data_IF_431748276867
#
_entry.id   IF_431748276867
#
_cell.length_a   1.000
_cell.length_b   1.000
_cell.length_c   1.000
_cell.angle_alpha   90.00
_cell.angle_beta   90.00
_cell.angle_gamma   90.00
#
_symmetry.space_group_name_H-M   'P 1'
#
loop_
_entity.id
_entity.type
_entity.pdbx_description
1 polymer ?
#
# COMPACT_ATOMS: atom_id res chain seq x y z
N UNK A 1 13.89 -14.22 23.47
CA UNK A 1 14.69 -13.96 23.36
C UNK A 1 14.77 -12.24 23.52
N UNK A 2 16.10 -11.90 24.27
CA UNK A 2 15.73 -10.60 25.34
C UNK A 2 17.01 -10.24 24.77
N UNK A 3 16.17 -9.07 23.76
CA UNK A 3 16.91 -8.03 23.18
C UNK A 3 17.77 -6.96 24.70
N UNK A 4 19.00 -6.73 24.64
CA UNK A 4 19.85 -5.99 25.58
C UNK A 4 19.44 -4.92 25.88
N UNK A 5 18.58 -4.77 27.08
CA UNK A 5 18.00 -3.09 27.99
C UNK A 5 18.73 -1.97 27.29
N UNK A 6 19.89 -2.23 26.98
CA UNK A 6 20.37 -1.00 26.67
C UNK A 6 19.67 -0.44 24.91
N UNK A 7 18.97 -1.04 24.01
CA UNK A 7 18.53 -0.60 22.71
C UNK A 7 17.19 -0.60 22.98
N UNK A 8 16.51 -1.18 23.85
CA UNK A 8 14.95 -0.85 24.62
C UNK A 8 14.72 0.30 25.04
N UNK A 9 15.33 0.51 26.00
CA UNK A 9 15.50 2.46 26.65
C UNK A 9 15.54 3.54 25.43
N UNK A 10 16.74 3.15 24.75
CA UNK A 10 16.97 4.23 24.16
C UNK A 10 16.76 4.37 22.50
N UNK A 11 16.58 3.52 21.73
CA UNK A 11 16.18 3.57 20.08
C UNK A 11 14.68 2.96 20.01
N UNK A 12 14.06 1.92 21.32
CA UNK A 12 12.53 1.37 21.02
C UNK A 12 11.70 2.64 21.80
N UNK A 13 11.71 3.19 22.67
CA UNK A 13 10.71 3.88 23.18
C UNK A 13 10.80 5.24 22.25
N UNK A 14 11.89 6.13 21.85
CA UNK A 14 11.94 7.11 21.16
C UNK A 14 10.68 6.85 19.47
N UNK A 15 11.21 5.60 19.35
CA UNK A 15 10.44 5.06 17.99
C UNK A 15 8.99 4.87 18.64
N UNK A 16 8.80 4.64 19.15
CA UNK A 16 7.20 4.02 19.86
C UNK A 16 6.68 5.26 20.04
N UNK A 17 7.32 6.39 20.62
CA UNK A 17 6.71 7.41 21.13
C UNK A 17 6.53 8.23 20.00
N UNK A 18 7.36 8.22 18.60
CA UNK A 18 7.36 9.33 17.20
C UNK A 18 6.29 8.26 16.49
N UNK A 19 6.37 6.89 16.49
CA UNK A 19 5.09 6.23 15.61
C UNK A 19 3.71 6.36 16.47
N UNK A 20 3.37 7.08 17.73
CA UNK A 20 2.20 7.05 18.60
C UNK A 20 1.65 8.78 18.11
N UNK A 21 2.41 9.42 17.46
CA UNK A 21 2.81 11.26 17.49
C UNK A 21 1.98 10.86 15.27
N UNK A 22 0.63 11.10 15.26
CA UNK A 22 0.18 11.15 14.29
C UNK A 22 1.04 12.62 13.54
N UNK A 23 1.11 13.69 14.24
CA UNK A 23 1.79 14.67 13.66
C UNK A 23 3.30 14.19 13.30
N UNK A 24 3.73 13.71 14.08
CA UNK A 24 5.21 13.52 13.65
C UNK A 24 5.33 12.52 12.39
N UNK A 25 4.36 11.33 12.04
CA UNK A 25 4.33 11.00 10.53
C UNK A 25 4.25 11.92 9.77
N UNK A 26 3.05 12.72 9.77
CA UNK A 26 2.71 13.81 8.79
C UNK A 26 3.53 14.68 8.40
N UNK A 27 4.37 15.14 9.44
CA UNK A 27 5.24 16.00 8.96
C UNK A 27 6.51 15.46 8.40
N UNK A 28 6.99 14.00 9.36
CA UNK A 28 7.98 13.66 8.18
C UNK A 28 7.76 12.93 6.97
N UNK A 29 6.50 12.38 6.74
CA UNK A 29 5.90 12.54 4.84
C UNK A 29 6.49 13.47 4.40
N UNK A 30 5.35 15.25 4.52
CA UNK A 30 5.81 15.96 4.36
C UNK A 30 7.49 16.74 3.72
N UNK A 31 8.27 16.30 4.90
CA UNK A 31 9.83 16.64 4.75
C UNK A 31 10.60 15.68 3.17
N UNK A 32 10.01 14.46 3.29
CA UNK A 32 10.22 13.48 2.53
C UNK A 32 9.81 13.89 0.97
N UNK A 33 8.58 14.46 1.12
CA UNK A 33 8.21 14.45 -0.34
C UNK A 33 9.13 15.65 -0.85
N UNK A 34 8.99 16.45 0.28
CA UNK A 34 9.57 17.77 -0.31
C UNK A 34 11.42 17.93 -0.10
N UNK A 35 11.98 16.80 0.33
CA UNK A 35 13.21 16.16 -0.51
C UNK A 35 13.35 15.27 -1.30
N UNK A 36 12.41 14.49 -1.75
CA UNK A 36 12.77 13.98 -3.09
C UNK A 36 12.06 14.94 -4.17
N UNK A 37 11.40 16.06 -3.95
CA UNK A 37 11.49 17.01 -5.19
C UNK A 37 12.51 17.87 -5.31
N UNK A 38 13.06 18.03 -4.19
CA UNK A 38 14.57 18.71 -4.21
C UNK A 38 15.54 17.80 -4.90
N UNK A 39 15.72 16.95 -4.13
CA UNK A 39 16.37 15.88 -5.18
C UNK A 39 16.32 15.78 -6.82
N UNK A 40 15.06 15.44 -7.15
CA UNK A 40 14.64 15.29 -8.53
C UNK A 40 15.29 16.17 -9.58
N UNK A 41 14.51 18.11 -8.51
CA UNK A 41 15.02 19.03 -9.45
C UNK A 41 16.34 19.59 -9.57
N UNK A 42 17.48 18.69 -8.77
CA UNK A 42 18.64 19.41 -8.30
C UNK A 42 19.83 19.43 -9.74
N UNK A 43 19.72 20.55 -9.98
CA UNK A 43 20.44 20.78 -11.30
C UNK A 43 21.09 19.28 -12.14
N UNK A 44 22.36 19.27 -12.18
CA UNK A 44 23.07 18.15 -12.98
C UNK A 44 22.56 17.02 -11.88
N UNK A 45 22.66 16.68 -10.79
CA UNK A 45 22.32 15.99 -9.64
C UNK A 45 20.68 15.23 -9.79
N UNK A 46 19.70 15.85 -10.32
CA UNK A 46 18.65 15.48 -10.49
C UNK A 46 18.52 13.93 -11.23
N UNK A 47 19.11 14.52 -12.86
CA UNK A 47 19.54 13.15 -13.70
C UNK A 47 20.00 12.09 -12.94
N UNK A 48 21.34 12.39 -12.35
CA UNK A 48 21.04 10.66 -11.53
C UNK A 48 20.42 10.43 -10.10
N UNK A 49 19.91 11.12 -9.41
CA UNK A 49 18.83 10.66 -8.56
C UNK A 49 17.85 9.85 -9.22
N UNK A 50 17.14 10.74 -10.63
CA UNK A 50 16.04 10.06 -11.27
C UNK A 50 16.57 8.70 -11.84
N UNK A 51 17.52 8.69 -12.40
CA UNK A 51 18.36 7.19 -13.06
C UNK A 51 18.44 6.21 -11.99
N UNK A 52 18.87 6.74 -11.02
CA UNK A 52 19.05 5.53 -10.05
C UNK A 52 18.05 4.55 -9.63
N UNK A 53 17.07 5.09 -9.04
CA UNK A 53 16.17 4.27 -9.48
C UNK A 53 15.74 3.00 -10.09
N UNK A 54 15.56 3.68 -11.28
CA UNK A 54 15.55 2.68 -12.68
C UNK A 54 16.72 2.03 -12.98
N UNK A 55 17.75 1.92 -12.22
CA UNK A 55 18.88 0.88 -12.79
C UNK A 55 18.67 -0.36 -12.63
N UNK A 56 18.67 -1.35 -14.08
CA UNK A 56 18.27 -2.37 -13.88
C UNK A 56 19.81 -3.38 -13.37
N UNK A 57 19.08 -4.34 -12.74
CA UNK A 57 20.10 -5.86 -11.85
C UNK A 57 20.55 -6.63 -12.62
N UNK A 58 19.96 -6.67 -14.23
CA UNK A 58 20.62 -7.55 -15.21
C UNK A 58 20.87 -6.72 -16.19
N UNK A 59 20.39 -5.67 -16.36
CA UNK A 59 21.30 -4.61 -17.88
C UNK A 59 20.34 -4.05 -18.14
N UNK A 60 19.08 -5.66 -18.51
CA UNK A 60 18.07 -5.27 -18.93
C UNK A 60 16.98 -4.26 -18.97
N UNK A 61 15.85 -3.61 -19.34
CA UNK A 61 14.60 -2.87 -19.11
C UNK A 61 13.22 -3.64 -18.92
N UNK A 62 13.25 -4.96 -18.97
CA UNK A 62 12.65 -6.15 -18.22
C UNK A 62 11.97 -5.73 -17.25
N UNK A 63 10.82 -5.93 -16.80
CA UNK A 63 9.78 -5.85 -15.32
C UNK A 63 11.26 -7.13 -14.40
N UNK A 64 11.25 -8.18 -15.18
CA UNK A 64 12.36 -9.16 -13.64
C UNK A 64 13.69 -9.22 -14.74
N UNK A 65 13.56 -9.26 -13.52
CA UNK A 65 15.26 -10.08 -13.21
C UNK A 65 15.81 -11.23 -12.95
N UNK A 66 16.28 -11.80 -14.01
CA UNK A 66 16.06 -13.82 -14.11
C UNK A 66 17.85 -13.97 -13.27
N UNK A 67 17.53 -14.36 -11.90
CA UNK A 67 18.21 -14.95 -11.09
C UNK A 67 18.29 -16.22 -11.24
N UNK A 68 18.74 -16.98 -12.14
CA UNK A 68 18.71 -18.43 -12.47
C UNK A 68 17.19 -18.86 -12.68
N UNK A 69 16.86 -19.35 -12.13
CA UNK A 69 15.33 -19.99 -12.31
C UNK A 69 14.34 -18.82 -11.83
N UNK A 70 14.79 -18.18 -11.00
CA UNK A 70 13.73 -17.26 -10.32
C UNK A 70 13.60 -15.61 -10.91
N UNK A 71 12.28 -15.32 -11.07
CA UNK A 71 12.67 -13.71 -11.82
C UNK A 71 11.78 -12.94 -10.47
N UNK A 72 12.30 -12.07 -10.28
CA UNK A 72 12.18 -10.94 -9.04
C UNK A 72 12.51 -9.77 -9.51
N UNK A 73 12.22 -8.84 -8.71
CA UNK A 73 11.82 -7.54 -9.45
C UNK A 73 13.23 -6.73 -9.95
N UNK A 74 13.13 -6.17 -11.00
CA UNK A 74 14.49 -5.80 -11.70
C UNK A 74 15.20 -4.42 -11.63
N UNK A 75 14.36 -3.51 -10.54
CA UNK A 75 14.72 -2.18 -10.18
C UNK A 75 14.59 -1.76 -9.10
N UNK A 76 15.31 -1.02 -8.13
CA UNK A 76 15.65 -0.56 -7.04
C UNK A 76 13.39 -0.11 -6.30
N UNK A 77 13.33 0.86 -7.50
CA UNK A 77 11.96 1.23 -7.67
C UNK A 77 10.99 0.00 -7.28
N UNK A 78 11.38 -1.13 -8.19
CA UNK A 78 10.27 -2.06 -8.22
C UNK A 78 10.30 -2.79 -6.78
N UNK A 79 11.50 -3.05 -6.19
CA UNK A 79 11.37 -3.66 -4.92
C UNK A 79 11.04 -3.12 -3.76
N UNK A 80 11.18 -2.07 -4.15
CA UNK A 80 10.84 -1.04 -2.68
C UNK A 80 9.18 -0.48 -3.01
N UNK A 81 8.84 -0.23 -3.78
CA UNK A 81 7.45 -0.13 -4.11
C UNK A 81 6.47 -1.76 -3.76
N UNK A 82 7.16 -2.50 -4.01
CA UNK A 82 6.59 -3.80 -4.07
C UNK A 82 6.39 -4.66 -2.33
N UNK A 83 7.77 -4.49 -1.90
CA UNK A 83 8.29 -4.67 -0.61
C UNK A 83 7.18 -4.07 0.90
N UNK A 84 7.17 -2.18 0.34
CA UNK A 84 6.51 -1.52 1.13
C UNK A 84 5.36 -1.23 1.11
N UNK A 85 4.69 -1.40 0.05
CA UNK A 85 3.34 -1.79 -0.42
C UNK A 85 2.98 -2.70 0.05
N UNK A 86 3.35 -4.01 0.18
CA UNK A 86 2.91 -5.51 0.60
C UNK A 86 3.08 -5.42 2.33
N UNK A 87 3.62 -4.47 2.87
CA UNK A 87 3.80 -4.09 4.46
C UNK A 87 2.57 -2.82 4.52
N UNK A 88 2.40 -1.87 3.95
CA UNK A 88 1.65 -1.18 3.92
C UNK A 88 0.06 -2.06 3.82
N UNK A 89 0.20 -2.92 2.63
CA UNK A 89 -1.52 -3.22 2.44
C UNK A 89 -1.59 -4.50 3.61
N UNK A 90 -0.53 -4.92 4.21
CA UNK A 90 -0.90 -5.72 5.28
C UNK A 90 -1.29 -5.40 6.08
N UNK A 91 -0.84 -4.39 6.73
CA UNK A 91 -0.79 -3.34 8.06
C UNK A 91 -2.57 -3.26 7.36
N UNK A 92 -2.88 -2.06 6.41
CA UNK A 92 -4.04 -1.87 5.97
C UNK A 92 -5.09 -3.52 6.03
N UNK A 93 -4.94 -4.65 5.52
CA UNK A 93 -5.60 -5.22 5.53
C UNK A 93 -6.15 -5.95 7.20
N UNK A 94 -5.13 -6.14 7.82
CA UNK A 94 -5.39 -5.82 9.38
C UNK A 94 -6.04 -5.32 9.60
N UNK A 95 -6.21 -3.76 9.68
CA UNK A 95 -7.20 -2.73 10.42
C UNK A 95 -8.72 -2.87 9.77
N UNK A 96 -8.59 -3.03 8.33
CA UNK A 96 -9.71 -2.99 7.85
C UNK A 96 -10.86 -4.66 8.76
N UNK A 97 -9.66 -5.93 8.59
CA UNK A 97 -10.44 -6.91 9.63
C UNK A 97 -10.85 -6.52 10.68
N UNK A 98 -9.82 -6.08 11.68
CA UNK A 98 -10.40 -4.82 12.74
C UNK A 98 -11.39 -4.36 13.19
N UNK A 99 -11.48 -3.19 12.27
CA UNK A 99 -12.94 -2.90 11.77
C UNK A 99 -14.52 -3.36 11.76
N UNK A 100 -14.03 -3.91 10.61
CA UNK A 100 -15.05 -4.91 10.42
C UNK A 100 -15.81 -5.79 11.38
N UNK A 101 -14.69 -5.97 12.60
CA UNK A 101 -14.97 -7.39 13.14
C UNK A 101 -15.57 -6.18 14.39
N UNK A 102 -14.75 -5.23 15.24
CA UNK A 102 -15.18 -4.61 16.36
C UNK A 102 -15.46 -2.81 16.02
N UNK A 103 -15.52 -2.48 14.81
CA UNK A 103 -15.37 -0.98 14.25
C UNK A 103 -16.30 -0.53 13.94
N UNK A 104 -16.34 1.02 13.34
CA UNK A 104 -17.03 1.04 12.17
C UNK A 104 -17.88 0.55 10.90
N UNK A 105 -16.64 -0.37 10.53
CA UNK A 105 -17.18 -1.42 9.47
C UNK A 105 -18.17 -2.58 9.95
N UNK A 106 -18.39 -2.74 11.45
CA UNK A 106 -19.26 -3.80 11.60
C UNK A 106 -20.44 -4.23 11.75
N UNK A 107 -21.05 -3.13 11.41
CA UNK A 107 -22.34 -2.99 10.72
C UNK A 107 -23.14 -2.01 9.67
N UNK A 108 -23.85 -2.62 9.07
CA UNK A 108 -24.19 -1.88 7.56
C UNK A 108 -24.61 -0.95 7.67
N UNK A 109 -25.12 -0.40 9.13
CA UNK A 109 -26.14 0.64 9.29
C UNK A 109 -24.70 1.95 9.42
N UNK A 110 -23.81 1.67 9.74
CA UNK A 110 -22.35 2.12 10.16
C UNK A 110 -21.62 2.20 9.27
N UNK A 111 -21.32 0.97 8.16
CA UNK A 111 -20.85 1.28 7.20
C UNK A 111 -20.96 1.48 5.98
N UNK A 112 -22.66 1.55 6.22
CA UNK A 112 -23.30 2.94 4.53
C UNK A 112 -22.49 3.90 4.44
N UNK A 113 -21.80 5.01 5.19
CA UNK A 113 -21.77 5.90 4.98
C UNK A 113 -20.35 6.11 4.43
N UNK A 114 -19.65 4.97 5.29
CA UNK A 114 -17.86 4.84 4.75
C UNK A 114 -18.18 4.70 3.17
N UNK A 115 -18.54 3.33 3.23
CA UNK A 115 -18.54 2.69 1.56
C UNK A 115 -19.32 3.76 0.70
N UNK A 116 -20.42 4.25 0.72
CA UNK A 116 -21.00 5.12 -0.46
C UNK A 116 -20.40 6.22 -0.48
N UNK A 117 -19.42 6.73 0.73
CA UNK A 117 -18.26 7.94 0.40
C UNK A 117 -17.83 7.30 -0.33
N UNK A 118 -16.92 6.35 -0.07
CA UNK A 118 -15.65 5.44 -0.82
C UNK A 118 -16.11 5.03 -2.57
N UNK A 119 -17.39 4.68 -2.97
CA UNK A 119 -17.89 4.61 -3.94
C UNK A 119 -17.77 5.78 -4.86
N UNK A 120 -18.37 6.75 -4.08
CA UNK A 120 -18.55 7.98 -4.82
C UNK A 120 -17.64 8.65 -5.02
N UNK A 121 -16.26 8.73 -4.18
CA UNK A 121 -14.87 9.40 -4.01
C UNK A 121 -14.17 8.60 -4.83
N UNK A 122 -14.79 7.58 -5.37
CA UNK A 122 -13.50 6.72 -6.44
C UNK A 122 -14.54 7.33 -7.49
N UNK A 123 -15.66 7.02 -8.21
CA UNK A 123 -16.48 7.18 -9.43
C UNK A 123 -16.24 8.28 -9.71
N UNK A 124 -16.22 9.08 -9.15
CA UNK A 124 -16.90 10.76 -9.48
C UNK A 124 -15.20 10.83 -9.83
N UNK A 125 -14.36 11.04 -9.23
CA UNK A 125 -12.84 11.19 -10.21
C UNK A 125 -12.40 10.59 -11.78
N UNK A 126 -12.86 9.20 -11.56
CA UNK A 126 -12.90 8.56 -12.76
C UNK A 126 -13.38 9.18 -13.43
N UNK A 127 -14.86 9.12 -13.56
CA UNK A 127 -15.23 9.17 -14.62
C UNK A 127 -15.48 11.21 -14.98
N UNK A 128 -15.04 11.74 -14.24
CA UNK A 128 -14.16 13.01 -14.86
C UNK A 128 -13.22 13.00 -15.24
N UNK A 129 -12.22 12.29 -14.89
CA UNK A 129 -10.90 12.15 -15.39
C UNK A 129 -11.39 11.12 -16.96
N UNK A 130 -12.16 10.22 -17.17
CA UNK A 130 -12.43 10.06 -18.27
C UNK A 130 -13.35 10.41 -19.97
N UNK A 131 -14.22 11.26 -19.08
CA UNK A 131 -14.75 12.12 -19.38
C UNK A 131 -13.90 13.61 -20.39
N UNK A 132 -12.99 13.88 -19.64
CA UNK A 132 -12.06 15.04 -20.20
C UNK A 132 -10.55 14.52 -20.81
N UNK A 133 -10.28 13.04 -21.04
CA UNK A 133 -9.49 12.61 -21.86
C UNK A 133 -9.87 11.51 -22.94
N UNK A 134 -10.85 11.67 -23.07
CA UNK A 134 -11.74 11.09 -23.78
C UNK A 134 -11.29 11.02 -25.52
N UNK A 135 -10.54 10.12 -26.66
CA UNK A 135 -10.00 9.93 -27.16
C UNK A 135 -8.75 10.62 -27.40
N UNK A 136 -7.96 10.52 -26.10
CA UNK A 136 -6.92 10.95 -25.86
C UNK A 136 -5.70 9.24 -25.51
N UNK A 137 -4.59 9.48 -25.81
CA UNK A 137 -4.30 8.09 -25.25
C UNK A 137 -4.00 7.94 -23.66
N UNK A 138 -4.22 8.80 -22.51
CA UNK A 138 -4.26 9.02 -21.36
C UNK A 138 -5.50 8.82 -20.75
N UNK A 139 -6.47 8.21 -21.74
CA UNK A 139 -7.75 7.58 -21.37
C UNK A 139 -7.65 6.41 -20.23
N UNK A 140 -6.52 5.81 -20.71
CA UNK A 140 -6.55 4.65 -20.03
C UNK A 140 -6.38 4.62 -18.50
N UNK A 141 -5.66 6.04 -18.45
CA UNK A 141 -4.93 6.51 -16.84
C UNK A 141 -6.27 6.54 -15.55
N UNK A 142 -7.42 6.43 -16.28
CA UNK A 142 -9.08 6.45 -15.03
C UNK A 142 -9.01 6.35 -14.06
N UNK A 143 -8.23 5.28 -13.41
CA UNK A 143 -7.97 4.76 -12.41
C UNK A 143 -6.99 5.67 -11.45
N UNK A 144 -6.45 6.38 -11.78
CA UNK A 144 -5.22 6.82 -11.51
C UNK A 144 -5.79 7.91 -10.34
N UNK A 145 -6.27 9.07 -10.23
CA UNK A 145 -7.30 9.53 -9.34
C UNK A 145 -7.93 9.46 -8.51
N UNK A 146 -8.21 7.73 -8.47
CA UNK A 146 -9.08 7.02 -7.68
C UNK A 146 -8.80 6.58 -6.14
N UNK A 147 -7.34 6.95 -6.31
CA UNK A 147 -6.51 6.82 -5.06
C UNK A 147 -6.85 7.98 -4.04
N UNK A 148 -6.66 7.62 -2.60
CA UNK A 148 -6.60 8.24 -1.54
C UNK A 148 -5.11 8.38 -0.19
N UNK A 149 -4.36 9.07 0.06
CA UNK A 149 -3.24 8.96 0.70
C UNK A 149 -4.20 9.02 1.51
N UNK A 150 -3.92 8.18 3.03
CA UNK A 150 -4.72 8.09 4.49
C UNK A 150 -3.66 8.76 5.23
N UNK A 151 -2.60 8.33 5.07
CA UNK A 151 -1.30 8.94 6.13
C UNK A 151 -0.70 10.98 5.62
N UNK A 152 -0.96 10.79 4.11
CA UNK A 152 -1.33 12.62 3.68
C UNK A 152 -2.60 13.24 5.06
N UNK A 153 -3.62 12.49 4.65
CA UNK A 153 -4.75 13.27 4.81
C UNK A 153 -4.65 13.11 6.42
N UNK A 154 -4.72 11.99 7.10
CA UNK A 154 -4.28 12.12 8.80
C UNK A 154 -3.47 12.79 9.20
N UNK A 155 -2.20 12.50 8.99
CA UNK A 155 -1.12 13.69 8.73
C UNK A 155 -1.40 15.67 8.84
N UNK A 156 -2.21 15.65 8.02
CA UNK A 156 -2.85 17.12 7.94
C UNK A 156 -3.93 17.33 9.09
N UNK A 157 -4.91 16.25 9.26
CA UNK A 157 -5.96 16.09 10.33
C UNK A 157 -5.64 16.50 11.49
N UNK A 158 -4.09 15.63 11.69
CA UNK A 158 -3.20 15.79 13.24
C UNK A 158 -2.83 16.91 13.24
N UNK A 159 -2.22 18.27 12.20
CA UNK A 159 -1.74 19.11 12.46
C UNK A 159 -3.02 20.03 12.66
N UNK A 160 -4.28 20.18 12.07
CA UNK A 160 -5.30 20.95 12.42
C UNK A 160 -5.86 20.72 14.06
N UNK A 161 -4.97 19.55 14.74
CA UNK A 161 -5.03 19.65 15.81
C UNK A 161 -6.43 19.46 16.71
N UNK A 162 -6.67 20.32 17.70
CA UNK A 162 -8.51 20.23 18.08
C UNK A 162 -9.52 20.53 17.65
N UNK A 163 -9.30 21.33 15.93
CA UNK A 163 -10.31 21.68 15.00
C UNK A 163 -11.10 20.20 14.33
N UNK A 164 -10.12 19.42 14.52
CA UNK A 164 -10.68 18.00 13.65
C UNK A 164 -11.06 16.69 14.54
N UNK A 165 -12.46 16.78 14.71
CA UNK A 165 -13.44 16.06 15.80
C UNK A 165 -12.15 14.45 15.15
N UNK A 166 -12.46 13.54 16.92
CA UNK A 166 -11.84 12.09 16.73
C UNK A 166 -12.40 11.52 15.76
N UNK A 167 -14.11 11.47 15.92
CA UNK A 167 -14.76 10.85 15.17
C UNK A 167 -14.57 11.42 13.62
N UNK A 168 -14.16 12.47 13.12
CA UNK A 168 -13.83 12.78 11.69
C UNK A 168 -12.73 11.72 11.62
N UNK A 169 -11.85 11.51 12.14
CA UNK A 169 -10.39 11.02 11.77
C UNK A 169 -10.98 9.54 11.47
N UNK A 170 -11.76 9.03 13.01
CA UNK A 170 -12.36 7.52 12.34
C UNK A 170 -12.92 7.30 11.37
N UNK A 171 -13.87 8.03 10.86
CA UNK A 171 -14.54 8.17 9.48
C UNK A 171 -13.40 8.51 8.43
N UNK A 172 -12.82 9.17 8.42
CA UNK A 172 -11.79 9.62 7.15
C UNK A 172 -10.95 7.92 6.93
N UNK A 173 -10.17 7.54 8.02
CA UNK A 173 -9.43 6.17 7.62
C UNK A 173 -10.38 5.14 7.36
N UNK A 174 -11.64 4.85 8.07
CA UNK A 174 -12.11 4.05 7.64
C UNK A 174 -13.07 4.32 5.72
N UNK A 175 -13.03 5.59 5.32
CA UNK A 175 -13.20 5.85 4.02
C UNK A 175 -11.84 5.39 3.14
N UNK A 176 -10.62 5.99 3.31
CA UNK A 176 -9.47 5.81 3.02
C UNK A 176 -9.24 4.49 2.90
N UNK A 177 -9.36 3.73 3.79
CA UNK A 177 -9.23 2.50 3.88
C UNK A 177 -9.96 1.15 2.23
N UNK A 178 -11.17 1.86 2.12
CA UNK A 178 -12.42 1.45 1.36
C UNK A 178 -11.95 1.61 -0.06
N UNK A 179 -11.50 2.75 0.13
CA UNK A 179 -10.65 3.46 -1.22
C UNK A 179 -9.85 2.87 -1.54
N UNK A 180 -8.46 2.85 -1.21
CA UNK A 180 -7.49 2.26 -1.41
C UNK A 180 -7.63 0.96 -1.67
N UNK A 181 -8.16 -0.41 -1.29
CA UNK A 181 -8.03 -1.34 -1.55
C UNK A 181 -9.32 -1.68 -2.74
N UNK A 182 -10.89 -0.56 -2.97
CA UNK A 182 -11.22 -0.88 -4.31
C UNK A 182 -10.29 -0.13 -5.22
N UNK A 183 -9.38 0.88 -4.94
CA UNK A 183 -8.47 1.16 -5.96
C UNK A 183 -7.41 0.31 -6.32
N UNK A 184 -6.89 -0.49 -5.71
CA UNK A 184 -6.42 -1.94 -5.96
C UNK A 184 -6.70 -3.07 -6.51
N UNK A 185 -8.21 -3.02 -6.17
CA UNK A 185 -9.02 -4.32 -6.86
C UNK A 185 -9.00 -3.88 -8.85
N UNK A 186 -9.18 -2.58 -8.86
CA UNK A 186 -9.52 -1.89 -9.93
C UNK A 186 -8.48 -1.75 -10.58
N UNK A 187 -7.22 -1.43 -9.96
CA UNK A 187 -6.10 -1.66 -11.05
C UNK A 187 -5.69 -3.07 -11.31
N UNK A 188 -6.23 -3.91 -10.48
CA UNK A 188 -5.39 -5.36 -10.59
C UNK A 188 -6.37 -5.75 -11.63
N UNK A 189 -7.50 -5.32 -11.91
CA UNK A 189 -8.54 -6.11 -12.74
C UNK A 189 -8.45 -5.16 -14.04
N UNK A 190 -8.05 -4.15 -13.89
CA UNK A 190 -7.94 -3.35 -15.35
C UNK A 190 -6.74 -2.96 -16.29
N UNK A 191 -5.63 -3.23 -15.39
CA UNK A 191 -4.30 -2.69 -15.74
C UNK A 191 -3.35 -3.88 -15.72
N UNK A 192 -4.02 -4.87 -15.03
CA UNK A 192 -2.68 -6.16 -15.17
C UNK A 192 -2.82 -6.84 -16.53
N UNK A 193 -1.32 -7.55 -16.48
CA UNK A 193 -0.91 -7.76 -17.89
C UNK A 193 -1.57 -8.96 -18.32
N UNK A 194 -0.64 -9.82 -19.54
CA UNK A 194 -0.94 -11.19 -19.12
C UNK A 194 -0.62 -12.18 -18.46
N UNK A 195 -1.95 -13.00 -18.12
CA UNK A 195 -2.25 -13.64 -16.82
C UNK A 195 -1.27 -14.63 -16.74
N UNK A 196 -0.56 -15.26 -15.76
CA UNK A 196 0.10 -16.53 -16.13
C UNK A 196 -0.45 -17.41 -14.73
N UNK A 197 -1.34 -18.29 -15.19
CA UNK A 197 -2.20 -19.10 -14.68
C UNK A 197 -1.40 -19.77 -13.87
N UNK A 198 -0.11 -20.51 -14.47
CA UNK A 198 0.45 -21.37 -13.22
C UNK A 198 0.73 -20.56 -12.04
N UNK A 199 1.00 -19.46 -12.35
CA UNK A 199 1.64 -18.47 -10.68
C UNK A 199 0.11 -18.69 -10.18
N UNK A 200 -0.70 -18.23 -10.69
CA UNK A 200 -2.22 -17.66 -9.91
C UNK A 200 -2.58 -18.94 -9.22
N UNK A 201 -2.59 -20.11 -9.93
CA UNK A 201 -2.91 -21.35 -9.33
C UNK A 201 -2.26 -21.40 -8.13
N UNK A 202 -1.06 -21.54 -7.91
CA UNK A 202 0.13 -21.34 -6.89
C UNK A 202 -0.44 -20.41 -5.82
N UNK A 203 -0.67 -19.28 -6.10
CA UNK A 203 -1.33 -18.13 -5.06
C UNK A 203 -2.55 -18.51 -4.72
N UNK A 204 -3.74 -19.01 -5.10
CA UNK A 204 -4.88 -19.71 -4.81
C UNK A 204 -4.43 -21.02 -4.21
N UNK A 205 -3.57 -21.49 -4.29
CA UNK A 205 -3.22 -22.85 -3.19
C UNK A 205 -2.83 -22.60 -2.07
N UNK A 206 -1.95 -21.42 -1.91
CA UNK A 206 -1.12 -20.65 -0.80
C UNK A 206 -2.34 -20.01 0.62
N UNK A 207 -3.16 -19.10 -0.94
CA UNK A 207 -4.30 -18.60 0.36
C UNK A 207 -5.22 -19.16 0.92
N UNK A 208 -5.37 -20.74 0.46
CA UNK A 208 -5.95 -22.02 0.70
C UNK A 208 -5.75 -22.32 1.92
N UNK A 209 -4.05 -22.49 1.80
CA UNK A 209 -3.05 -23.11 3.44
C UNK A 209 -3.42 -22.38 4.47
N UNK A 210 -2.98 -21.36 3.94
CA UNK A 210 -3.40 -19.83 5.14
C UNK A 210 -4.73 -19.92 5.60
N UNK A 211 -6.04 -19.92 4.78
CA UNK A 211 -7.34 -20.50 5.61
C UNK A 211 -7.37 -21.32 6.23
N UNK A 212 -6.76 -22.66 5.31
CA UNK A 212 -6.85 -23.95 6.38
C UNK A 212 -5.80 -23.73 7.85
N UNK A 213 -4.98 -23.10 7.86
CA UNK A 213 -3.93 -22.53 8.89
C UNK A 213 -4.94 -21.83 10.29
N UNK A 214 -5.64 -20.95 9.35
CA UNK A 214 -6.72 -20.22 10.38
C UNK A 214 -7.79 -20.97 10.85
N UNK A 215 -8.07 -21.93 10.49
CA UNK A 215 -9.19 -22.84 10.47
C UNK A 215 -9.17 -23.61 11.77
N UNK A 216 -7.57 -24.24 11.64
CA UNK A 216 -6.82 -24.95 12.82
C UNK A 216 -6.66 -23.95 13.76
N UNK A 217 -6.77 -22.84 14.21
CA UNK A 217 -6.54 -21.79 14.88
C UNK A 217 -5.16 -21.55 15.08
N UNK A 218 -4.19 -22.24 14.37
CA UNK A 218 -2.83 -22.02 14.42
C UNK A 218 -2.26 -20.41 14.59
N UNK A 219 -1.40 -19.71 15.77
CA UNK A 219 -1.56 -18.68 16.19
C UNK A 219 -0.68 -18.14 14.54
N UNK A 220 -0.65 -16.71 14.29
CA UNK A 220 0.42 -16.09 13.48
C UNK A 220 1.77 -16.05 14.06
N UNK A 221 2.65 -17.00 13.19
CA UNK A 221 4.04 -17.11 12.70
C UNK A 221 4.48 -17.45 12.21
N UNK A 222 5.83 -17.91 11.88
CA UNK A 222 7.01 -18.21 10.36
C UNK A 222 5.91 -19.05 9.40
N UNK A 223 5.27 -19.42 10.09
CA UNK A 223 4.63 -20.61 8.68
C UNK A 223 3.84 -19.14 7.97
N UNK A 224 3.27 -18.50 8.50
CA UNK A 224 2.21 -17.23 7.59
C UNK A 224 3.16 -16.28 7.34
N UNK A 225 4.22 -16.03 7.81
CA UNK A 225 5.50 -15.05 7.22
C UNK A 225 5.65 -15.54 5.89
N UNK A 226 6.18 -17.13 5.63
CA UNK A 226 6.76 -17.66 4.70
C UNK A 226 5.74 -18.26 3.74
N UNK A 227 4.46 -17.98 3.62
CA UNK A 227 3.94 -18.40 2.81
C UNK A 227 2.98 -17.19 2.59
N UNK A 228 3.30 -16.09 3.19
CA UNK A 228 2.92 -14.62 2.62
C UNK A 228 3.90 -14.05 1.55
N UNK A 229 4.77 -14.26 1.92
CA UNK A 229 6.61 -13.80 0.86
C UNK A 229 5.98 -14.68 -0.51
N UNK A 230 5.72 -16.19 -0.47
CA UNK A 230 5.61 -16.89 -1.49
C UNK A 230 4.51 -16.67 -2.02
N UNK A 231 3.46 -16.15 -1.46
CA UNK A 231 1.70 -15.91 -2.36
C UNK A 231 2.30 -14.51 -3.02
N UNK A 232 3.16 -13.41 -2.01
CA UNK A 232 3.69 -12.40 -2.78
C UNK A 232 4.07 -12.41 -3.79
N UNK A 233 5.75 -13.77 -4.05
CA UNK A 233 6.29 -14.17 -5.20
C UNK A 233 5.42 -14.73 -6.43
N UNK A 234 4.62 -15.39 -5.66
CA UNK A 234 3.63 -15.75 -7.24
C UNK A 234 2.33 -14.85 -7.42
N UNK A 235 2.13 -14.12 -7.12
CA UNK A 235 1.16 -12.74 -7.31
C UNK A 235 2.04 -11.95 -8.55
N UNK A 236 3.18 -11.58 -8.06
CA UNK A 236 4.36 -10.98 -8.48
C UNK A 236 4.61 -11.30 -10.08
N UNK A 237 4.76 -12.58 -10.24
CA UNK A 237 5.04 -13.27 -11.48
C UNK A 237 3.46 -13.93 -11.98
N UNK A 238 2.20 -13.23 -11.51
CA UNK A 238 0.92 -14.01 -11.97
C UNK A 238 0.91 -12.66 -13.15
N UNK A 239 1.27 -11.45 -13.24
CA UNK A 239 0.89 -10.56 -14.63
C UNK A 239 0.40 -9.20 -13.71
#
# INVERSE_FOLDING_TARGET
MILPKFVHTRLIHPLRQFIHDSRAIGITLLVCTAASLIAANWGEWGEAYRSMWNISFDGTNAHHAHVGYLLLPNTPLLIINDALMAAFFFLAGMEIKRELVCGELASIKKSALPVLGAIGGMLAPALFFGLFNKGTPYMEGWAVPTATDIAFTLGIASLLGRRVPVALKIFLTALAIIDDLGAIVVIALFYGGEIAIGYLIGAASIVTLLWFLNKKKIPFGIAHWLLGILLWYMMFNSG
#
